data_IF_546800415513
#
_entry.id   IF_546800415513
#
_cell.length_a   1.000
_cell.length_b   1.000
_cell.length_c   1.000
_cell.angle_alpha   90.00
_cell.angle_beta   90.00
_cell.angle_gamma   90.00
#
_symmetry.space_group_name_H-M   'P 1'
#
loop_
_entity.id
_entity.type
_entity.pdbx_description
1 polymer ?
#
# COMPACT_ATOMS: atom_id res chain seq x y z
N UNK A 1 -1.74 0.60 17.39
CA UNK A 1 -0.68 1.47 16.57
C UNK A 1 0.08 0.34 16.28
N UNK A 2 0.48 0.43 14.96
CA UNK A 2 1.28 -0.64 14.37
C UNK A 2 3.02 -0.02 14.48
N UNK A 3 3.84 -0.40 14.90
CA UNK A 3 5.14 -0.10 14.86
C UNK A 3 5.92 -1.11 13.74
N UNK A 4 6.81 -0.08 13.09
CA UNK A 4 7.78 -1.32 12.26
C UNK A 4 9.26 -1.63 13.18
N UNK A 5 9.11 -2.71 13.12
CA UNK A 5 10.92 -2.92 13.40
C UNK A 5 11.55 -3.69 11.63
N UNK A 6 12.57 -3.21 12.07
CA UNK A 6 13.42 -4.25 10.23
C UNK A 6 14.58 -4.95 10.86
N UNK A 7 14.49 -5.93 10.73
CA UNK A 7 15.51 -7.24 11.03
C UNK A 7 16.19 -7.17 9.16
N UNK A 8 17.93 -6.97 9.31
CA UNK A 8 18.18 -7.25 8.31
C UNK A 8 18.55 -9.14 8.34
N UNK A 9 17.82 -9.83 7.62
CA UNK A 9 18.46 -11.58 7.61
C UNK A 9 19.50 -11.37 6.69
N UNK A 10 20.68 -11.98 7.09
CA UNK A 10 21.98 -12.07 5.67
C UNK A 10 21.67 -13.22 4.90
N UNK A 11 21.47 -12.03 3.82
CA UNK A 11 21.36 -12.59 2.46
C UNK A 11 20.71 -11.18 2.20
N UNK A 12 21.30 -10.19 2.03
CA UNK A 12 20.80 -8.79 1.65
C UNK A 12 19.04 -8.77 1.60
N UNK A 13 18.46 -9.19 2.01
CA UNK A 13 16.94 -8.94 2.14
C UNK A 13 16.93 -8.46 3.51
N UNK A 14 15.89 -7.70 3.27
CA UNK A 14 15.40 -6.64 4.37
C UNK A 14 13.87 -7.42 4.83
N UNK A 15 13.63 -8.05 5.96
CA UNK A 15 12.54 -8.24 6.51
C UNK A 15 11.94 -7.24 6.93
N UNK A 16 10.66 -6.49 6.84
CA UNK A 16 9.65 -5.75 7.80
C UNK A 16 8.93 -6.63 8.69
N UNK A 17 8.67 -5.97 10.18
CA UNK A 17 7.77 -6.94 10.81
C UNK A 17 7.01 -5.97 11.40
N UNK A 18 5.68 -6.32 11.17
CA UNK A 18 4.50 -5.39 12.15
C UNK A 18 4.30 -5.74 13.30
N UNK A 19 4.31 -4.93 14.05
CA UNK A 19 4.55 -5.31 15.83
C UNK A 19 2.85 -4.58 16.66
N UNK A 20 2.38 -5.27 17.67
CA UNK A 20 1.08 -4.29 17.87
C UNK A 20 2.37 -3.66 19.22
N UNK A 21 1.31 -2.61 19.84
CA UNK A 21 2.10 -2.18 21.17
C UNK A 21 2.46 -3.11 22.00
N UNK A 22 2.30 -4.01 22.12
CA UNK A 22 2.40 -5.11 23.46
C UNK A 22 4.02 -5.87 22.60
N UNK A 23 4.21 -5.71 21.48
CA UNK A 23 5.31 -6.38 20.56
C UNK A 23 5.13 -7.74 19.92
N UNK A 24 4.00 -8.20 19.86
CA UNK A 24 3.53 -9.40 19.70
C UNK A 24 3.10 -8.80 17.48
N UNK A 25 4.06 -10.11 17.20
CA UNK A 25 3.91 -9.85 15.44
C UNK A 25 2.90 -10.25 15.05
N UNK A 26 1.91 -9.45 14.35
CA UNK A 26 1.13 -9.34 13.65
C UNK A 26 0.95 -9.81 12.22
N UNK A 27 2.50 -8.85 11.38
CA UNK A 27 2.62 -9.43 9.97
C UNK A 27 4.05 -9.04 9.54
N UNK A 28 4.56 -9.81 8.83
CA UNK A 28 5.86 -9.87 8.02
C UNK A 28 5.83 -9.72 6.39
N UNK A 29 6.82 -8.92 6.24
CA UNK A 29 6.90 -8.71 4.90
C UNK A 29 8.36 -8.63 3.96
N UNK A 30 8.21 -9.58 3.87
CA UNK A 30 9.92 -10.16 2.98
C UNK A 30 9.75 -9.28 1.25
N UNK A 31 10.73 -8.88 0.95
CA UNK A 31 11.32 -8.14 -0.47
C UNK A 31 10.77 -7.25 -0.90
N UNK A 32 10.24 -6.07 0.59
CA UNK A 32 9.76 -4.44 0.37
C UNK A 32 11.43 -3.92 -0.29
N UNK A 33 10.96 -2.76 -0.69
CA UNK A 33 12.67 -1.76 -0.59
C UNK A 33 11.97 -0.67 0.17
N UNK A 34 10.71 -0.15 0.43
CA UNK A 34 10.13 0.85 1.28
C UNK A 34 9.18 0.80 1.62
N UNK A 35 8.91 1.53 3.02
CA UNK A 35 7.33 1.91 3.77
C UNK A 35 7.57 2.86 4.03
N UNK A 36 6.14 3.27 3.71
CA UNK A 36 5.87 5.18 3.95
C UNK A 36 4.02 5.10 4.68
N UNK A 37 4.17 5.53 5.90
CA UNK A 37 2.93 5.10 7.07
C UNK A 37 2.42 7.21 6.33
N UNK A 38 0.92 6.31 5.66
CA UNK A 38 -0.32 7.87 5.77
C UNK A 38 -0.82 7.49 7.35
N UNK A 39 -1.96 8.43 6.89
CA UNK A 39 -2.98 8.72 7.98
C UNK A 39 -3.73 7.13 8.22
N UNK A 40 -4.09 7.03 7.67
CA UNK A 40 -5.28 5.71 7.12
C UNK A 40 -4.47 4.14 6.30
N UNK A 41 -3.36 4.65 6.00
CA UNK A 41 -3.10 3.24 5.71
C UNK A 41 -1.12 3.39 5.18
N UNK A 42 -0.85 2.34 5.06
CA UNK A 42 0.60 2.04 4.59
C UNK A 42 1.01 1.74 3.44
N UNK A 43 1.53 2.83 2.87
CA UNK A 43 2.03 2.24 1.26
C UNK A 43 3.39 1.55 0.85
N UNK A 44 3.59 0.67 0.45
CA UNK A 44 4.71 -0.16 0.20
C UNK A 44 5.44 -0.27 -1.13
N UNK A 45 5.96 -0.80 -1.15
CA UNK A 45 7.01 -0.37 -2.21
C UNK A 45 7.62 -1.38 -2.77
N UNK A 46 7.83 -2.22 -4.09
CA UNK A 46 8.18 -3.51 -4.42
C UNK A 46 9.21 -3.09 -5.45
N UNK A 47 11.09 -3.50 -6.03
CA UNK A 47 11.50 -3.48 -6.83
C UNK A 47 11.76 -5.20 -7.77
N UNK A 48 11.02 -4.47 -9.09
CA UNK A 48 11.19 -6.22 -9.64
C UNK A 48 11.33 -6.05 -10.76
N UNK A 49 12.69 -6.40 -11.79
CA UNK A 49 13.38 -6.21 -12.54
C UNK A 49 13.74 -4.46 -13.06
N UNK A 50 14.15 -3.95 -11.97
CA UNK A 50 14.26 -2.40 -12.09
C UNK A 50 12.95 -1.79 -12.24
N UNK A 51 11.49 -2.63 -12.39
CA UNK A 51 10.86 -1.59 -12.08
C UNK A 51 10.38 -1.24 -10.77
N UNK A 52 9.42 -0.60 -10.26
CA UNK A 52 8.92 -0.33 -8.69
C UNK A 52 7.49 0.34 -8.65
N UNK A 53 6.95 -0.51 -8.13
CA UNK A 53 5.65 -0.74 -7.36
C UNK A 53 4.96 -0.72 -5.99
N UNK A 54 3.60 -0.20 -6.39
CA UNK A 54 3.36 0.12 -5.09
C UNK A 54 2.20 -0.39 -4.48
N UNK A 55 1.91 -0.70 -3.40
CA UNK A 55 0.33 -1.73 -2.76
C UNK A 55 0.38 -0.25 -2.04
N UNK A 56 -0.86 -1.50 -1.23
CA UNK A 56 -1.52 -0.69 0.57
C UNK A 56 -1.31 -1.82 1.52
N UNK A 57 -1.03 -1.56 2.18
CA UNK A 57 -1.56 -2.84 3.71
C UNK A 57 -2.09 -1.63 4.47
N UNK A 58 -3.28 -2.16 5.39
CA UNK A 58 -3.59 -1.77 6.37
C UNK A 58 -2.75 -1.36 8.02
N UNK A 59 -3.28 -1.20 8.68
CA UNK A 59 -2.87 -0.61 9.91
C UNK A 59 -3.06 -2.01 11.11
N UNK A 60 -3.73 -3.26 10.54
CA UNK A 60 -3.90 -4.85 10.82
C UNK A 60 -2.44 -5.55 10.42
N UNK A 61 -1.31 -5.22 9.41
CA UNK A 61 -0.62 -6.00 8.84
C UNK A 61 -1.69 -6.46 7.70
N UNK A 62 -2.55 -6.67 7.23
CA UNK A 62 -3.29 -7.42 5.90
C UNK A 62 -3.08 -6.17 4.10
N UNK A 63 -2.68 -7.27 3.36
CA UNK A 63 -2.40 -6.47 2.38
C UNK A 63 -3.94 -6.45 1.62
N UNK A 64 -3.92 -4.78 1.48
CA UNK A 64 -5.39 -4.40 0.92
C UNK A 64 -5.55 -4.36 -0.55
N UNK A 65 -3.88 -3.77 -0.91
CA UNK A 65 -3.63 -3.91 -2.26
C UNK A 65 -2.24 -4.55 -2.81
N UNK A 66 -1.79 -5.69 -3.72
CA UNK A 66 -0.70 -5.94 -3.75
C UNK A 66 0.25 -4.80 -4.64
N UNK A 67 1.52 -4.89 -4.30
CA UNK A 67 2.41 -3.99 -5.44
C UNK A 67 2.18 -4.31 -6.54
N UNK A 68 1.42 -4.01 -7.30
CA UNK A 68 1.09 -3.94 -8.52
C UNK A 68 1.08 -2.48 -9.25
N UNK A 69 0.47 -1.26 -8.69
CA UNK A 69 0.87 -0.47 -9.19
C UNK A 69 1.57 0.95 -8.96
N UNK A 70 2.02 1.21 -10.73
CA UNK A 70 2.52 2.24 -11.08
C UNK A 70 2.86 3.99 -10.10
N UNK A 71 1.74 3.85 -9.68
CA UNK A 71 1.71 5.38 -8.26
C UNK A 71 0.45 5.04 -7.48
N UNK A 72 0.41 5.58 -6.42
CA UNK A 72 -0.53 5.99 -6.03
C UNK A 72 -0.27 6.98 -4.94
N UNK A 73 -1.28 7.76 -5.33
CA UNK A 73 -1.13 9.15 -4.95
C UNK A 73 -2.59 9.33 -4.18
N UNK A 74 -2.65 10.53 -3.42
CA UNK A 74 -3.77 11.17 -2.43
C UNK A 74 -3.87 12.29 -2.57
N UNK A 75 -5.28 13.03 -2.67
CA UNK A 75 -5.53 14.37 -3.01
C UNK A 75 -7.02 14.51 -1.99
N UNK A 76 -7.78 15.57 -1.70
CA UNK A 76 -8.76 15.93 -1.32
C UNK A 76 -9.82 16.75 -2.51
N UNK A 77 -10.90 16.23 -2.44
CA UNK A 77 -11.87 16.76 -3.17
C UNK A 77 -13.38 16.86 -2.50
N UNK A 78 -13.62 17.99 -2.21
CA UNK A 78 -14.97 18.40 -1.49
C UNK A 78 -15.16 17.89 -0.20
N UNK A 79 -14.11 18.14 0.21
CA UNK A 79 -13.81 17.52 1.83
C UNK A 79 -13.45 16.10 1.95
N UNK A 80 -13.83 15.11 0.93
CA UNK A 80 -13.83 13.57 1.29
C UNK A 80 -12.06 13.47 0.35
N UNK A 81 -11.45 12.31 0.96
CA UNK A 81 -10.04 11.95 0.75
C UNK A 81 -10.31 10.85 0.01
N UNK A 82 -9.61 10.86 -1.45
CA UNK A 82 -9.17 9.97 -2.25
C UNK A 82 -8.17 9.44 -2.26
N UNK A 83 -7.40 8.20 -2.60
CA UNK A 83 -6.06 7.68 -3.65
C UNK A 83 -6.56 7.56 -5.13
N UNK A 84 -5.93 8.26 -5.65
CA UNK A 84 -5.59 7.11 -7.27
C UNK A 84 -4.67 6.06 -7.16
N UNK A 85 -5.08 5.26 -7.90
CA UNK A 85 -3.64 3.92 -7.91
C UNK A 85 -3.67 3.78 -9.86
N UNK A 86 -2.55 4.08 -10.26
CA UNK A 86 -2.89 3.93 -11.58
C UNK A 86 -1.93 2.69 -11.55
N UNK A 87 -2.24 2.36 -12.76
CA UNK A 87 -2.22 0.91 -13.17
C UNK A 87 -0.76 1.00 -14.24
N UNK A 88 -1.14 1.96 -14.96
CA UNK A 88 -0.34 2.04 -16.48
C UNK A 88 -0.87 3.39 -16.44
N UNK A 89 -0.22 4.11 -17.63
CA UNK A 89 -0.26 5.51 -17.86
C UNK A 89 -2.23 6.04 -18.55
N UNK A 90 -2.72 4.96 -18.60
CA UNK A 90 -3.99 5.20 -19.20
C UNK A 90 -5.22 4.45 -18.09
N UNK A 91 -5.26 3.41 -17.26
CA UNK A 91 -5.51 2.70 -16.48
C UNK A 91 -5.38 3.37 -15.20
N UNK A 92 -6.95 3.83 -14.32
CA UNK A 92 -6.47 4.16 -12.98
C UNK A 92 -8.14 3.79 -12.19
N UNK A 93 -7.65 3.90 -11.17
CA UNK A 93 -9.38 3.53 -10.38
C UNK A 93 -8.92 4.37 -9.27
N UNK A 94 -10.00 4.87 -7.95
CA UNK A 94 -9.82 5.69 -6.77
C UNK A 94 -10.21 4.62 -5.37
N UNK A 95 -9.38 4.85 -4.61
CA UNK A 95 -10.64 4.03 -3.16
C UNK A 95 -9.97 5.86 -2.92
N UNK A 96 -11.37 5.21 -1.66
CA UNK A 96 -11.50 5.93 -0.36
C UNK A 96 -10.52 5.77 0.79
N UNK A 97 -10.89 6.75 2.22
CA UNK A 97 -10.02 6.74 3.55
C UNK A 97 -10.31 5.37 3.75
N UNK A 98 -11.40 4.71 3.73
CA UNK A 98 -11.44 3.03 4.20
C UNK A 98 -10.91 1.87 3.29
N UNK A 99 -10.31 3.02 2.18
CA UNK A 99 -9.32 2.12 1.23
C UNK A 99 -10.37 0.70 0.46
N UNK A 100 -11.49 1.10 -0.03
CA UNK A 100 -12.83 0.84 -0.60
C UNK A 100 -12.66 1.29 -2.04
N UNK A 101 -12.94 0.88 -2.58
CA UNK A 101 -12.73 1.07 -4.74
C UNK A 101 -13.91 2.34 -4.57
N UNK A 102 -13.89 3.19 -5.38
CA UNK A 102 -15.11 3.88 -5.62
C UNK A 102 -15.11 4.17 -7.26
N UNK A 103 -16.32 4.39 -7.44
CA UNK A 103 -16.56 5.36 -8.74
C UNK A 103 -16.85 6.85 -8.42
N UNK A 104 -15.46 7.59 -9.11
CA UNK A 104 -14.97 8.86 -9.36
C UNK A 104 -15.05 9.11 -10.26
N UNK A 105 -15.06 10.71 -10.69
CA UNK A 105 -14.92 11.46 -12.00
C UNK A 105 -15.07 10.64 -13.14
N UNK A 106 -16.36 10.13 -13.30
CA UNK A 106 -16.54 8.58 -14.67
C UNK A 106 -15.54 7.69 -14.71
N UNK A 107 -14.38 7.49 -13.80
CA UNK A 107 -14.05 6.30 -13.32
C UNK A 107 -14.59 5.06 -12.57
N UNK A 108 -14.66 4.25 -12.66
CA UNK A 108 -15.40 2.55 -12.07
C UNK A 108 -14.06 2.14 -11.78
N UNK A 109 -14.51 1.48 -10.42
CA UNK A 109 -13.64 0.15 -10.13
C UNK A 109 -13.60 -0.74 -11.07
N UNK A 110 -12.28 -1.65 -11.34
CA UNK A 110 -12.16 -2.49 -12.13
C UNK A 110 -12.72 -3.92 -11.53
N UNK A 111 -13.29 -4.25 -12.86
CA UNK A 111 -13.75 -5.95 -12.27
C UNK A 111 -13.09 -6.61 -13.11
N UNK A 112 -12.35 -7.39 -11.87
CA UNK A 112 -11.56 -8.44 -12.02
C UNK A 112 -13.11 -9.55 -11.73
N UNK A 113 -13.08 -10.34 -12.99
CA UNK A 113 -13.75 -11.25 -13.41
C UNK A 113 -12.86 -12.61 -13.41
#
# INVERSE_FOLDING_TARGET
MLSKCTTGIGNNKTRYIFIDSNGKTKAFFDDLYSIQFHDNYIKVEKISNYNRTWGIINYKGEVVFQPIFKEITQFIYNNDEYAKLLLDDENFFYINKELNCVNFDNKKCPNYN
#
